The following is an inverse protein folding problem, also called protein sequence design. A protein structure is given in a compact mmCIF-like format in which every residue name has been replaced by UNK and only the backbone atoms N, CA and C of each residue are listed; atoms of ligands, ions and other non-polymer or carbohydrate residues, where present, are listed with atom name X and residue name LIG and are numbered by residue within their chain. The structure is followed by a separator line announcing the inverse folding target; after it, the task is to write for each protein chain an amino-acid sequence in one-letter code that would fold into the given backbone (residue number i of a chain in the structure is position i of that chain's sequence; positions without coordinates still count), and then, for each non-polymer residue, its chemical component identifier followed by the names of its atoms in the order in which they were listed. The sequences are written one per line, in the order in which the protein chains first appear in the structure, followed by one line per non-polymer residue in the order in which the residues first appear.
data_IF_549594189233
#
_entry.id   IF_549594189233
#
_cell.length_a   1.000
_cell.length_b   1.000
_cell.length_c   1.000
_cell.angle_alpha   90.00
_cell.angle_beta   90.00
_cell.angle_gamma   90.00
#
_symmetry.space_group_name_H-M   'P 1'
#
loop_
_entity.id
_entity.type
_entity.pdbx_description
1 polymer ?
#
# COMPACT_ATOMS: atom_id res chain seq x y z
N UNK A 1 -3.88 14.25 21.60
CA UNK A 1 -2.50 14.92 21.10
C UNK A 1 -1.48 14.48 21.51
N UNK A 2 -1.01 13.42 22.29
CA UNK A 2 0.08 12.48 22.53
C UNK A 2 0.50 11.81 20.96
N UNK A 3 0.09 11.00 19.82
CA UNK A 3 0.24 11.09 18.86
C UNK A 3 0.53 12.03 18.03
N UNK A 4 0.15 13.22 17.96
CA UNK A 4 1.14 13.92 16.96
C UNK A 4 2.15 14.76 18.06
N UNK A 5 2.17 14.63 19.42
CA UNK A 5 3.56 15.05 19.67
C UNK A 5 4.91 14.07 18.77
N UNK A 6 4.52 12.79 18.78
CA UNK A 6 5.56 11.79 18.08
C UNK A 6 5.83 12.14 16.92
N UNK A 7 4.61 12.55 16.36
CA UNK A 7 4.71 12.82 15.03
C UNK A 7 5.40 14.00 14.14
N UNK A 8 5.37 15.52 14.90
CA UNK A 8 5.57 16.49 14.57
C UNK A 8 6.96 16.58 14.46
N UNK A 9 8.01 15.61 15.00
CA UNK A 9 9.64 15.95 14.67
C UNK A 9 9.94 15.03 13.64
N UNK A 10 8.43 14.06 13.08
CA UNK A 10 9.21 13.41 11.87
C UNK A 10 9.03 13.96 10.96
N UNK A 11 8.06 14.90 10.70
CA UNK A 11 7.77 15.75 9.14
C UNK A 11 8.90 16.50 8.91
N UNK A 12 9.46 16.84 7.80
CA UNK A 12 10.16 17.33 7.44
C UNK A 12 9.67 18.57 6.95
N UNK A 13 10.63 20.22 7.03
CA UNK A 13 10.27 21.60 6.26
C UNK A 13 8.89 21.51 4.57
N UNK A 14 8.24 21.68 5.00
CA UNK A 14 7.22 21.76 3.83
C UNK A 14 6.12 20.76 3.59
N UNK A 15 6.79 19.42 4.17
CA UNK A 15 5.84 18.30 4.84
C UNK A 15 4.43 18.72 5.60
N UNK A 16 3.05 17.56 4.58
CA UNK A 16 2.35 17.65 5.13
C UNK A 16 1.51 16.63 6.02
N UNK A 17 0.70 17.26 6.92
CA UNK A 17 0.10 16.54 7.69
C UNK A 17 -1.34 16.16 7.64
N UNK A 18 -2.25 15.35 7.01
CA UNK A 18 -3.55 15.38 7.10
C UNK A 18 -4.32 14.69 8.68
N UNK A 19 -4.39 15.82 9.42
CA UNK A 19 -5.38 15.55 10.69
C UNK A 19 -7.01 14.68 10.19
N UNK A 20 -7.09 13.74 10.87
CA UNK A 20 -8.78 13.97 10.81
C UNK A 20 -9.42 13.11 11.97
N UNK A 21 -10.59 12.79 12.05
CA UNK A 21 -11.40 12.00 13.21
C UNK A 21 -12.97 11.62 12.65
N UNK A 22 -13.23 10.42 12.91
CA UNK A 22 -14.85 9.76 12.85
C UNK A 22 -15.77 10.67 14.22
N UNK A 23 -15.43 11.46 14.71
CA UNK A 23 -15.70 12.30 15.46
C UNK A 23 -16.56 13.75 15.44
N UNK A 24 -17.62 14.34 16.02
CA UNK A 24 -18.07 15.47 16.15
C UNK A 24 -17.64 16.33 17.22
N UNK A 25 -16.93 16.12 18.12
CA UNK A 25 -16.10 16.69 19.27
C UNK A 25 -15.13 17.31 19.00
N UNK A 26 -15.32 19.04 19.31
CA UNK A 26 -14.46 20.29 19.00
C UNK A 26 -13.88 20.11 19.56
N UNK A 27 -12.96 19.11 20.80
CA UNK A 27 -12.39 19.04 21.59
C UNK A 27 -10.98 18.10 20.68
N UNK A 28 -11.71 17.22 20.16
CA UNK A 28 -10.66 16.61 19.59
C UNK A 28 -10.43 16.66 17.89
N UNK A 29 -11.45 17.86 17.45
CA UNK A 29 -11.04 18.44 16.21
C UNK A 29 -10.44 19.58 16.01
N UNK A 30 -11.21 21.08 16.62
CA UNK A 30 -10.50 22.18 16.09
C UNK A 30 -9.58 22.57 17.01
N UNK A 31 -9.71 22.19 18.55
CA UNK A 31 -9.06 22.25 19.62
C UNK A 31 -7.44 21.65 19.15
N UNK A 32 -7.79 20.29 18.34
CA UNK A 32 -6.36 19.61 17.97
C UNK A 32 -5.66 20.64 16.69
N UNK A 33 -6.47 21.23 15.91
CA UNK A 33 -6.09 22.27 14.81
C UNK A 33 -5.33 23.31 15.30
N UNK A 34 -5.63 23.73 16.16
CA UNK A 34 -5.24 24.99 17.30
C UNK A 34 -3.74 24.62 18.12
N UNK A 35 -4.14 23.46 18.40
CA UNK A 35 -2.54 22.61 18.99
C UNK A 35 -1.18 22.98 18.21
N UNK A 36 -1.91 22.06 16.93
CA UNK A 36 -1.01 21.62 15.68
C UNK A 36 -0.66 23.32 15.10
N UNK A 37 -1.25 24.22 15.01
CA UNK A 37 -0.88 25.60 14.34
C UNK A 37 -0.05 26.29 15.76
N UNK A 38 -0.16 25.93 17.18
CA UNK A 38 1.18 26.36 17.65
C UNK A 38 2.42 25.94 17.61
N UNK A 39 2.21 24.44 17.18
CA UNK A 39 3.57 24.35 16.35
C UNK A 39 4.51 24.09 15.62
N UNK A 40 4.25 25.03 14.74
CA UNK A 40 5.06 25.38 13.80
C UNK A 40 4.23 24.57 12.33
N UNK A 41 3.07 24.82 12.53
CA UNK A 41 2.12 24.20 11.42
C UNK A 41 1.13 25.13 10.96
N UNK A 42 1.07 25.38 9.33
CA UNK A 42 0.47 26.59 8.70
C UNK A 42 -1.29 25.33 8.21
N UNK A 43 -2.35 25.94 8.97
CA UNK A 43 -3.36 25.51 8.51
C UNK A 43 -3.44 25.89 6.51
N UNK A 44 -3.70 24.76 5.67
CA UNK A 44 -4.19 24.87 4.56
C UNK A 44 -5.20 25.15 3.80
N UNK A 45 -5.60 25.77 2.65
CA UNK A 45 -6.99 25.56 2.32
C UNK A 45 -7.10 24.42 1.74
N UNK A 46 -8.25 23.73 1.86
CA UNK A 46 -9.01 22.41 1.11
C UNK A 46 -8.99 22.82 -0.85
N UNK A 47 -8.52 21.48 -1.57
CA UNK A 47 -9.30 21.87 -2.67
C UNK A 47 -10.92 22.29 -2.70
N UNK A 48 -11.12 22.70 -4.02
CA UNK A 48 -12.52 23.42 -4.14
C UNK A 48 -13.77 22.47 -3.92
N UNK A 49 -13.13 21.37 -4.72
CA UNK A 49 -14.39 20.44 -4.97
C UNK A 49 -14.68 19.69 -3.39
N UNK A 50 -13.96 20.05 -2.35
CA UNK A 50 -14.12 19.79 -0.66
C UNK A 50 -14.93 20.67 -0.36
N UNK A 51 -15.02 22.01 -0.77
CA UNK A 51 -15.57 23.01 0.00
C UNK A 51 -17.39 23.01 -0.65
N UNK A 52 -17.42 21.72 -1.64
CA UNK A 52 -18.86 22.08 -1.86
C UNK A 52 -19.90 21.06 -1.07
N UNK A 53 -19.16 20.05 -0.78
CA UNK A 53 -19.30 18.99 -0.02
C UNK A 53 -18.99 18.95 1.47
N UNK A 54 -18.48 20.14 2.21
CA UNK A 54 -18.32 19.91 3.85
C UNK A 54 -18.58 21.22 4.23
N UNK A 55 -19.31 21.35 5.21
CA UNK A 55 -18.57 22.35 6.42
C UNK A 55 -17.50 23.10 6.56
N UNK A 56 -17.36 24.40 6.89
CA UNK A 56 -16.31 24.58 7.73
C UNK A 56 -16.26 24.19 9.07
N UNK A 57 -14.42 24.30 9.47
CA UNK A 57 -14.73 24.21 10.99
C UNK A 57 -15.34 25.13 11.93
N UNK A 58 -15.21 24.52 13.45
CA UNK A 58 -16.02 25.52 14.14
C UNK A 58 -15.22 26.72 14.59
N UNK A 59 -15.24 28.31 14.32
CA UNK A 59 -14.58 29.17 15.06
C UNK A 59 -14.92 29.62 15.77
N UNK A 60 -14.01 29.52 17.20
CA UNK A 60 -14.01 29.89 18.53
C UNK A 60 -13.04 30.81 18.67
N UNK A 61 -12.88 31.57 19.74
CA UNK A 61 -12.43 32.27 20.27
C UNK A 61 -11.37 33.27 19.14
N UNK A 62 -12.18 33.86 18.16
CA UNK A 62 -11.58 34.56 17.16
C UNK A 62 -10.49 33.93 16.24
N UNK A 63 -10.55 32.85 16.30
CA UNK A 63 -9.65 32.08 15.58
C UNK A 63 -10.19 31.30 14.38
N UNK A 64 -9.28 31.25 13.24
CA UNK A 64 -10.02 31.16 12.06
C UNK A 64 -10.23 29.77 11.13
N UNK A 65 -11.09 28.87 11.51
CA UNK A 65 -11.35 27.42 11.15
C UNK A 65 -11.75 27.07 9.80
N UNK A 66 -11.59 28.24 8.89
CA UNK A 66 -12.84 28.14 7.14
C UNK A 66 -11.63 27.43 6.55
N UNK A 67 -10.47 26.33 6.99
CA UNK A 67 -9.66 25.63 6.32
C UNK A 67 -9.99 24.18 6.30
N UNK A 68 -10.67 24.15 8.09
CA UNK A 68 -10.33 22.60 8.62
C UNK A 68 -12.06 22.63 8.12
N UNK A 69 -12.31 21.04 7.61
CA UNK A 69 -13.68 20.46 7.35
C UNK A 69 -14.43 19.75 7.93
N UNK A 70 -15.53 19.74 7.83
CA UNK A 70 -16.40 18.99 8.60
C UNK A 70 -17.65 18.35 7.24
N UNK A 71 -17.69 17.00 7.64
CA UNK A 71 -18.13 16.43 7.02
C UNK A 71 -19.54 16.03 7.59
N UNK A 72 -21.06 16.46 7.55
CA UNK A 72 -22.14 16.32 8.15
C UNK A 72 -22.88 15.30 7.51
N UNK A 73 -23.42 14.54 8.06
CA UNK A 73 -24.63 13.56 7.32
C UNK A 73 -26.15 14.34 6.47
N UNK A 74 -26.14 15.26 6.87
CA UNK A 74 -27.05 16.65 6.41
C UNK A 74 -26.69 17.29 5.39
N UNK A 75 -25.25 17.30 5.33
CA UNK A 75 -24.55 18.16 4.29
C UNK A 75 -24.46 17.31 2.38
N UNK A 76 -23.23 15.93 2.99
CA UNK A 76 -23.42 14.31 2.08
C UNK A 76 -23.62 13.96 2.56
N UNK A 77 -23.44 12.65 1.61
CA UNK A 77 -23.94 10.97 2.16
C UNK A 77 -22.54 10.70 2.89
N UNK A 78 -22.52 10.33 3.96
CA UNK A 78 -21.46 10.03 5.05
C UNK A 78 -21.99 9.80 6.54
N UNK A 79 -21.50 9.12 7.61
CA UNK A 79 -21.21 9.13 8.88
C UNK A 79 -21.17 10.28 9.46
N UNK A 80 -20.16 10.67 8.77
CA UNK A 80 -19.44 12.32 9.74
C UNK A 80 -18.14 11.84 9.31
N UNK A 81 -17.10 13.14 9.43
CA UNK A 81 -15.80 12.95 9.37
C UNK A 81 -15.41 14.78 9.64
N UNK A 82 -14.20 14.87 10.06
CA UNK A 82 -13.21 15.88 10.35
C UNK A 82 -11.69 15.54 9.71
N UNK A 83 -11.72 16.71 8.81
CA UNK A 83 -10.13 16.74 8.60
C UNK A 83 -9.71 18.01 9.00
N UNK A 84 -8.26 18.66 8.53
CA UNK A 84 -7.79 19.51 8.31
C UNK A 84 -5.94 19.30 7.81
N UNK A 85 -5.80 19.72 6.32
CA UNK A 85 -4.62 19.57 5.73
C UNK A 85 -4.09 20.78 6.37
N UNK A 86 -2.68 20.12 7.38
CA UNK A 86 -1.44 21.03 7.56
C UNK A 86 -0.09 21.07 6.82
N UNK A 87 0.75 22.20 6.80
CA UNK A 87 1.82 22.12 6.32
C UNK A 87 3.20 22.34 7.50
N UNK A 88 4.33 22.16 7.75
CA UNK A 88 5.02 21.91 8.49
C UNK A 88 6.01 23.02 7.92
N UNK A 89 6.44 24.41 9.28
CA UNK A 89 6.88 25.22 8.57
C UNK A 89 8.08 25.21 9.25
N UNK A 90 9.18 24.55 10.52
CA UNK A 90 9.77 24.31 10.40
C UNK A 90 10.89 23.14 10.26
N UNK A 91 11.63 23.10 10.38
CA UNK A 91 12.90 22.05 10.30
C UNK A 91 12.59 20.75 10.56
N UNK A 92 12.49 19.55 10.15
CA UNK A 92 12.58 18.51 10.79
C UNK A 92 13.62 17.68 11.73
N UNK A 93 13.19 17.43 13.16
CA UNK A 93 14.17 17.32 14.28
C UNK A 93 14.62 15.96 14.43
N UNK A 94 14.13 14.54 13.34
CA UNK A 94 15.17 13.45 13.42
C UNK A 94 15.01 13.27 11.96
N UNK A 95 16.32 12.74 11.92
CA UNK A 95 17.08 12.51 10.99
C UNK A 95 17.40 11.03 10.58
N UNK A 96 16.98 9.94 9.88
CA UNK A 96 17.09 8.39 10.47
C UNK A 96 18.18 8.29 8.98
N UNK A 97 19.88 7.41 9.67
CA UNK A 97 20.02 6.62 8.65
C UNK A 97 19.77 5.35 8.61
N UNK A 98 20.26 4.94 7.11
CA UNK A 98 19.58 4.12 6.80
C UNK A 98 20.64 2.29 7.27
N UNK A 99 19.67 1.89 7.31
CA UNK A 99 20.95 0.30 7.12
C UNK A 99 20.84 0.15 5.62
N UNK A 100 22.09 -0.84 5.46
CA UNK A 100 21.83 -1.75 4.35
C UNK A 100 21.09 -2.51 4.28
N UNK A 101 20.65 -2.86 3.05
CA UNK A 101 20.14 -4.20 2.42
C UNK A 101 20.48 -5.99 2.56
N UNK A 102 19.99 -6.36 3.30
CA UNK A 102 20.94 -7.91 3.82
C UNK A 102 20.90 -8.88 2.70
N UNK A 103 20.71 -8.41 0.92
CA UNK A 103 20.50 -9.29 0.17
C UNK A 103 21.98 -9.51 -0.44
N UNK A 104 22.86 -10.74 -0.73
CA UNK A 104 24.08 -10.94 -1.14
C UNK A 104 23.71 -10.84 -2.59
N UNK A 105 25.46 -10.26 -3.73
CA UNK A 105 25.29 -10.31 -4.72
C UNK A 105 24.56 -11.22 -5.37
N UNK A 106 25.12 -12.78 -5.61
CA UNK A 106 24.67 -13.84 -5.82
C UNK A 106 23.16 -13.77 -5.89
N UNK A 107 22.72 -13.62 -4.22
CA UNK A 107 20.89 -13.73 -4.42
C UNK A 107 20.05 -12.76 -5.22
N UNK A 108 20.61 -11.76 -5.16
CA UNK A 108 20.12 -10.50 -6.02
C UNK A 108 20.18 -10.73 -7.97
N UNK A 109 21.07 -11.71 -8.04
CA UNK A 109 21.60 -12.03 -9.05
C UNK A 109 20.51 -13.08 -9.60
N UNK A 110 20.38 -13.88 -8.92
CA UNK A 110 19.64 -15.48 -9.36
C UNK A 110 18.36 -14.70 -9.23
N UNK A 111 17.63 -13.80 -8.12
CA UNK A 111 16.06 -13.14 -7.83
C UNK A 111 16.08 -12.03 -9.29
N UNK A 112 16.79 -11.45 -9.56
CA UNK A 112 16.74 -10.50 -10.94
C UNK A 112 16.50 -11.06 -12.26
N UNK A 113 17.58 -12.37 -12.08
CA UNK A 113 16.80 -13.32 -13.28
C UNK A 113 15.17 -13.83 -13.24
N UNK A 114 15.11 -14.29 -12.44
CA UNK A 114 14.14 -15.02 -12.39
C UNK A 114 12.82 -14.00 -12.13
N UNK A 115 12.94 -12.66 -11.97
CA UNK A 115 11.76 -11.37 -11.72
C UNK A 115 12.08 -10.98 -13.47
N UNK A 116 13.21 -10.65 -14.31
CA UNK A 116 13.17 -10.52 -15.88
C UNK A 116 12.41 -11.47 -16.78
N UNK A 117 12.46 -12.62 -16.43
CA UNK A 117 12.07 -13.50 -17.37
C UNK A 117 10.48 -13.64 -17.49
N UNK A 118 9.57 -13.44 -15.96
CA UNK A 118 8.42 -13.20 -15.85
C UNK A 118 7.47 -11.45 -15.68
N UNK A 119 8.66 -10.72 -15.21
CA UNK A 119 7.94 -9.50 -15.60
C UNK A 119 8.59 -8.25 -17.08
N UNK A 120 7.34 -7.65 -17.69
CA UNK A 120 8.25 -6.78 -18.66
C UNK A 120 9.04 -4.95 -17.78
N UNK A 121 8.92 -5.51 -16.49
CA UNK A 121 9.10 -4.05 -15.72
C UNK A 121 10.37 -4.81 -14.88
N UNK A 122 11.48 -3.97 -14.60
CA UNK A 122 12.54 -4.15 -13.62
C UNK A 122 11.93 -3.55 -12.09
N UNK A 123 12.54 -4.83 -11.43
CA UNK A 123 12.29 -4.55 -9.49
C UNK A 123 13.29 -4.06 -8.99
N UNK A 124 13.72 -2.37 -8.93
CA UNK A 124 15.30 -1.95 -8.43
C UNK A 124 15.43 -2.35 -7.51
N UNK A 125 14.53 -2.08 -6.44
CA UNK A 125 15.35 -2.40 -5.09
C UNK A 125 14.60 -3.50 -4.01
N UNK A 126 15.71 -4.40 -3.60
CA UNK A 126 15.26 -5.80 -3.04
C UNK A 126 15.79 -5.67 -1.69
N UNK A 127 15.19 -6.48 -0.58
CA UNK A 127 15.47 -6.72 0.69
C UNK A 127 15.67 -8.28 1.14
N UNK A 128 15.99 -8.47 2.25
CA UNK A 128 15.70 -10.11 2.41
C UNK A 128 15.31 -9.76 4.24
N UNK A 129 14.08 -10.42 4.45
CA UNK A 129 14.04 -10.55 6.18
C UNK A 129 13.71 -12.74 5.90
N UNK A 130 14.03 -13.13 7.35
CA UNK A 130 14.42 -14.49 7.34
C UNK A 130 14.69 -14.83 5.76
N UNK A 131 13.86 -15.70 5.02
CA UNK A 131 14.26 -16.50 4.04
C UNK A 131 13.29 -15.71 2.90
N UNK A 132 12.72 -14.69 2.99
CA UNK A 132 11.86 -13.88 2.12
C UNK A 132 12.77 -12.83 1.97
N UNK A 133 12.51 -12.49 0.50
CA UNK A 133 12.64 -11.47 -0.25
C UNK A 133 11.45 -10.25 -0.77
N UNK A 134 11.69 -9.18 -0.62
CA UNK A 134 10.75 -8.37 -0.53
C UNK A 134 11.31 -7.19 -1.75
N UNK A 135 9.99 -6.76 -2.98
CA UNK A 135 10.24 -5.53 -3.70
C UNK A 135 10.29 -4.01 -2.32
N UNK A 136 11.11 -3.35 -2.44
CA UNK A 136 10.97 -2.47 -1.39
C UNK A 136 11.10 -1.01 -2.01
N UNK A 137 10.56 0.15 -1.39
CA UNK A 137 10.52 1.49 -1.90
C UNK A 137 11.82 1.85 -2.26
N UNK A 138 12.12 2.64 -3.33
CA UNK A 138 14.28 3.11 -3.79
C UNK A 138 14.10 3.92 -2.01
N UNK A 139 13.54 4.64 -2.00
CA UNK A 139 12.97 5.74 -0.54
C UNK A 139 13.10 4.95 0.78
N UNK A 140 12.45 3.48 0.68
CA UNK A 140 12.37 2.96 1.85
C UNK A 140 13.73 2.71 2.72
N UNK A 141 14.08 3.80 3.84
CA UNK A 141 15.00 3.42 5.30
C UNK A 141 14.39 2.25 5.50
N UNK A 142 15.23 1.43 5.85
CA UNK A 142 15.16 0.26 6.88
C UNK A 142 15.58 0.70 8.27
N UNK A 143 14.60 1.28 9.22
CA UNK A 143 14.83 1.41 10.25
C UNK A 143 15.20 0.20 11.38
N UNK A 144 15.53 0.55 12.44
CA UNK A 144 16.13 -0.92 13.41
C UNK A 144 14.70 -0.80 14.40
N UNK A 145 13.55 -1.26 13.22
CA UNK A 145 12.73 -1.38 14.34
C UNK A 145 11.97 -2.83 13.50
N UNK A 146 11.19 -3.46 13.93
CA UNK A 146 10.31 -5.22 13.92
C UNK A 146 9.41 -4.88 13.15
N UNK A 147 9.39 -4.75 11.70
CA UNK A 147 8.50 -4.85 10.73
C UNK A 147 7.73 -6.09 10.28
N UNK A 148 6.22 -5.66 10.18
CA UNK A 148 5.28 -6.88 9.67
C UNK A 148 5.57 -7.27 8.46
N UNK A 149 5.61 -6.36 7.55
CA UNK A 149 5.95 -6.19 5.97
C UNK A 149 7.22 -4.92 5.50
N UNK A 150 7.75 -5.38 5.08
CA UNK A 150 9.01 -4.36 4.24
C UNK A 150 8.22 -4.07 2.65
N UNK A 151 7.55 -4.22 2.72
CA UNK A 151 6.89 -4.01 0.65
C UNK A 151 6.07 -5.13 0.62
N UNK A 152 6.34 -5.20 -0.70
CA UNK A 152 5.97 -6.46 -1.57
C UNK A 152 6.56 -7.57 -0.99
N UNK A 153 6.38 -8.76 -0.70
CA UNK A 153 6.47 -10.08 -0.42
C UNK A 153 6.77 -10.64 -2.23
N UNK A 154 7.93 -10.72 -2.66
CA UNK A 154 8.29 -11.29 -3.53
C UNK A 154 8.10 -12.92 -3.62
N UNK A 155 8.81 -13.60 -2.62
CA UNK A 155 8.75 -14.83 -2.71
C UNK A 155 10.49 -15.86 -1.80
N UNK A 156 10.77 -16.71 -2.24
CA UNK A 156 11.74 -17.56 -1.11
C UNK A 156 12.00 -18.28 -1.81
N UNK A 157 13.93 -18.89 -1.38
CA UNK A 157 14.18 -19.74 -2.38
C UNK A 157 13.81 -21.06 -2.04
N UNK A 158 13.68 -22.46 -2.51
CA UNK A 158 13.88 -23.41 -1.89
C UNK A 158 14.99 -24.16 -2.59
N UNK A 159 16.01 -24.38 -2.46
CA UNK A 159 17.74 -24.40 -3.21
C UNK A 159 18.01 -23.75 -4.68
N UNK A 160 17.46 -24.29 -4.99
CA UNK A 160 17.90 -23.32 -6.16
C UNK A 160 16.78 -22.52 -7.23
N UNK A 161 15.37 -22.88 -7.01
CA UNK A 161 13.92 -22.78 -7.82
C UNK A 161 13.33 -21.45 -6.70
N UNK A 162 13.57 -20.29 -6.93
CA UNK A 162 12.51 -19.38 -6.93
C UNK A 162 10.86 -20.06 -6.54
N UNK A 163 10.77 -19.66 -5.27
CA UNK A 163 8.96 -19.75 -4.72
C UNK A 163 8.34 -18.45 -4.70
N UNK A 164 7.62 -18.21 -5.89
CA UNK A 164 7.29 -17.00 -6.07
C UNK A 164 6.04 -16.64 -5.08
N UNK A 165 5.54 -15.71 -3.98
CA UNK A 165 4.69 -15.13 -3.07
C UNK A 165 3.39 -14.71 -3.85
N UNK A 166 2.30 -14.78 -2.98
CA UNK A 166 1.25 -14.61 -3.90
C UNK A 166 1.36 -12.98 -4.33
N UNK A 167 1.82 -12.31 -3.02
CA UNK A 167 2.08 -10.73 -3.12
C UNK A 167 2.77 -10.14 -4.28
N UNK A 168 3.65 -11.17 -5.06
CA UNK A 168 4.30 -10.76 -6.36
C UNK A 168 3.12 -10.63 -7.84
N UNK A 169 2.43 -12.06 -7.70
CA UNK A 169 1.34 -11.51 -8.65
C UNK A 169 0.58 -10.32 -8.39
N UNK A 170 0.00 -10.56 -7.39
CA UNK A 170 -1.02 -9.47 -7.15
C UNK A 170 -0.61 -7.94 -6.93
N UNK A 171 0.77 -7.89 -6.66
CA UNK A 171 1.53 -6.17 -7.04
C UNK A 171 1.93 -6.33 -8.40
N UNK A 172 2.65 -7.53 -9.35
CA UNK A 172 3.15 -7.33 -10.49
C UNK A 172 2.31 -7.98 -11.42
N UNK A 173 1.15 -8.70 -11.05
CA UNK A 173 0.28 -9.21 -12.32
C UNK A 173 0.20 -8.69 -13.51
N UNK A 174 -0.06 -7.51 -13.52
CA UNK A 174 -0.27 -6.23 -14.65
C UNK A 174 0.80 -6.59 -15.37
N UNK A 175 1.95 -6.65 -14.71
CA UNK A 175 3.71 -6.36 -15.27
C UNK A 175 3.61 -7.66 -16.03
N UNK A 176 3.23 -8.64 -15.32
CA UNK A 176 3.63 -9.95 -16.00
C UNK A 176 3.52 -10.87 -16.97
N UNK A 177 4.99 -11.51 -17.46
CA UNK A 177 4.43 -11.39 -18.92
C UNK A 177 3.37 -12.55 -19.31
N UNK A 178 2.97 -13.52 -18.83
CA UNK A 178 2.62 -14.95 -18.86
C UNK A 178 1.22 -14.75 -17.82
N UNK A 179 0.17 -14.52 -19.03
CA UNK A 179 -1.21 -14.12 -18.31
C UNK A 179 -2.21 -15.63 -18.47
N UNK A 180 -3.32 -15.69 -17.61
CA UNK A 180 -4.53 -16.80 -17.47
C UNK A 180 -5.83 -15.83 -17.53
N UNK A 181 -6.30 -15.04 -18.39
CA UNK A 181 -8.05 -14.62 -18.32
C UNK A 181 -8.46 -15.28 -18.15
N UNK A 182 -9.65 -15.13 -17.24
CA UNK A 182 -10.68 -15.18 -16.69
C UNK A 182 -11.81 -14.27 -17.15
N UNK A 183 -12.96 -14.88 -16.82
CA UNK A 183 -14.28 -13.93 -17.25
C UNK A 183 -15.43 -14.18 -16.02
N UNK A 184 -16.18 -13.34 -15.94
CA UNK A 184 -17.22 -13.28 -15.42
C UNK A 184 -17.91 -14.70 -16.01
N UNK A 185 -18.52 -15.43 -15.24
CA UNK A 185 -18.90 -16.63 -15.66
C UNK A 185 -18.46 -17.84 -15.84
N UNK A 186 -16.98 -17.72 -16.15
CA UNK A 186 -15.87 -18.61 -16.17
C UNK A 186 -15.95 -19.86 -15.48
N UNK A 187 -16.31 -20.62 -15.05
CA UNK A 187 -16.43 -22.15 -13.95
C UNK A 187 -14.87 -22.27 -13.45
N UNK A 188 -13.94 -21.68 -14.32
CA UNK A 188 -12.87 -21.76 -13.83
C UNK A 188 -12.85 -20.92 -12.07
N UNK A 189 -13.07 -19.78 -12.59
CA UNK A 189 -13.19 -18.64 -11.54
C UNK A 189 -13.20 -19.14 -10.27
N UNK A 190 -14.37 -19.81 -9.66
CA UNK A 190 -14.72 -20.56 -8.80
C UNK A 190 -13.81 -21.39 -8.24
N UNK A 191 -13.67 -22.73 -9.18
CA UNK A 191 -12.27 -23.03 -8.86
C UNK A 191 -11.12 -22.70 -8.41
N UNK A 192 -10.47 -21.95 -9.21
CA UNK A 192 -9.46 -21.16 -9.02
C UNK A 192 -9.40 -20.27 -7.70
N UNK A 193 -10.46 -19.98 -6.68
CA UNK A 193 -10.92 -18.70 -5.63
C UNK A 193 -11.28 -20.20 -4.27
N UNK A 194 -11.37 -21.30 -4.94
CA UNK A 194 -11.59 -22.34 -4.01
C UNK A 194 -9.95 -22.90 -3.72
N UNK A 195 -8.90 -22.78 -4.56
CA UNK A 195 -7.38 -23.40 -4.83
C UNK A 195 -7.65 -24.40 -5.72
N UNK A 196 -8.55 -25.39 -6.31
CA UNK A 196 -8.49 -26.26 -7.08
C UNK A 196 -7.45 -25.55 -8.15
N UNK A 197 -6.76 -26.79 -9.35
CA UNK A 197 -6.30 -26.78 -9.99
C UNK A 197 -7.43 -26.34 -11.82
N UNK A 198 -7.18 -25.22 -12.47
CA UNK A 198 -7.95 -25.59 -13.90
C UNK A 198 -7.12 -25.24 -14.48
N UNK A 199 -7.82 -25.45 -15.90
CA UNK A 199 -7.48 -25.84 -16.77
C UNK A 199 -6.58 -24.31 -18.03
N UNK A 200 -5.62 -24.21 -17.91
CA UNK A 200 -4.63 -23.55 -19.15
C UNK A 200 -5.44 -23.45 -20.41
N UNK A 201 -5.93 -22.18 -21.03
CA UNK A 201 -6.73 -22.17 -22.06
C UNK A 201 -5.69 -21.10 -23.40
N UNK A 202 -5.02 -20.22 -22.55
CA UNK A 202 -4.28 -19.00 -23.10
C UNK A 202 -2.91 -18.68 -22.58
N UNK A 203 -2.18 -19.08 -21.35
CA UNK A 203 -0.82 -19.22 -20.76
C UNK A 203 -0.23 -20.49 -21.27
N UNK A 204 1.14 -19.88 -21.16
CA UNK A 204 2.75 -20.61 -21.79
C UNK A 204 2.23 -21.52 -20.54
N UNK A 205 3.49 -22.36 -20.18
CA UNK A 205 4.07 -23.22 -19.42
C UNK A 205 5.23 -22.48 -18.69
N UNK A 206 5.02 -22.87 -17.05
CA UNK A 206 5.96 -21.40 -16.04
C UNK A 206 4.94 -21.06 -15.17
N UNK A 207 5.25 -20.10 -14.20
CA UNK A 207 4.43 -19.15 -13.76
C UNK A 207 3.64 -18.20 -14.29
N UNK A 208 2.17 -18.29 -14.20
CA UNK A 208 1.25 -17.28 -14.27
C UNK A 208 0.49 -16.54 -13.53
N UNK A 209 0.45 -15.07 -14.21
CA UNK A 209 -0.37 -14.62 -13.65
C UNK A 209 -1.74 -14.45 -13.75
N UNK A 210 -3.37 -14.75 -12.28
CA UNK A 210 -4.12 -15.38 -13.23
C UNK A 210 -5.18 -13.97 -13.14
N UNK A 211 -6.26 -13.26 -13.87
CA UNK A 211 -6.57 -12.28 -14.34
C UNK A 211 -7.90 -12.33 -14.46
N UNK A 212 -8.44 -11.52 -13.96
CA UNK A 212 -10.16 -11.39 -14.26
C UNK A 212 -10.83 -10.17 -14.82
N UNK A 213 -11.53 -10.06 -16.20
CA UNK A 213 -11.56 -8.64 -16.61
C UNK A 213 -10.04 -7.52 -16.90
N UNK A 214 -8.70 -8.14 -17.32
CA UNK A 214 -8.00 -7.48 -17.00
C UNK A 214 -7.27 -6.60 -14.84
N UNK A 215 -8.17 -7.19 -14.61
CA UNK A 215 -7.84 -6.94 -12.65
C UNK A 215 -7.02 -8.45 -12.30
N UNK A 216 -6.16 -8.46 -11.66
CA UNK A 216 -5.05 -9.58 -11.25
C UNK A 216 -6.04 -10.11 -9.99
N UNK A 217 -5.74 -11.27 -9.95
CA UNK A 217 -6.79 -11.82 -8.64
C UNK A 217 -5.68 -12.74 -7.72
N UNK A 218 -4.04 -12.97 -8.58
CA UNK A 218 -3.34 -14.08 -8.02
C UNK A 218 -2.38 -14.42 -8.90
N UNK A 219 -2.50 -16.06 -8.62
CA UNK A 219 -0.77 -16.44 -9.83
C UNK A 219 -1.59 -17.91 -9.95
N UNK A 220 -0.46 -18.65 -10.44
CA UNK A 220 -0.51 -20.38 -10.52
C UNK A 220 0.88 -20.76 -11.03
N UNK A 221 0.68 -21.94 -11.37
CA UNK A 221 2.08 -22.20 -12.14
C UNK A 221 1.20 -22.97 -13.32
N UNK A 222 1.30 -22.66 -14.58
CA UNK A 222 0.97 -24.20 -15.51
C UNK A 222 2.21 -24.97 -15.83
N UNK A 223 1.50 -26.11 -16.14
CA UNK A 223 2.20 -27.36 -15.64
C UNK A 223 1.39 -28.63 -16.76
N UNK A 224 1.91 -28.65 -17.93
CA UNK A 224 0.74 -29.49 -19.16
C UNK A 224 -0.24 -29.31 -19.61
N UNK A 225 -0.91 -27.94 -19.68
CA UNK A 225 -1.92 -27.94 -20.01
C UNK A 225 -2.99 -27.52 -18.10
N UNK A 226 -2.22 -27.37 -17.28
CA UNK A 226 -3.33 -27.23 -16.09
C UNK A 226 -2.45 -26.09 -15.20
N UNK A 227 -3.35 -25.61 -15.00
CA UNK A 227 -2.56 -24.18 -13.62
C UNK A 227 -2.94 -24.90 -12.66
N UNK A 228 -1.69 -25.13 -11.75
CA UNK A 228 -1.54 -25.51 -10.42
C UNK A 228 -1.78 -24.11 -9.57
N UNK A 229 -2.63 -24.46 -8.63
CA UNK A 229 -2.90 -22.99 -7.81
C UNK A 229 -2.41 -22.53 -6.77
N UNK A 230 -1.75 -21.13 -6.93
CA UNK A 230 -0.93 -20.38 -6.13
C UNK A 230 -1.83 -19.50 -4.66
N UNK A 231 -3.09 -19.41 -5.16
CA UNK A 231 -3.84 -19.04 -4.48
C UNK A 231 -4.09 -19.67 -2.76
N UNK A 232 -3.65 -18.29 -1.86
CA UNK A 232 -3.40 -18.41 -0.38
C UNK A 232 -4.81 -19.40 0.54
N UNK A 233 -4.05 -20.13 0.84
CA UNK A 233 -5.48 -20.89 1.67
C UNK A 233 -6.49 -20.19 2.63
N UNK A 234 -5.28 -19.31 3.59
CA UNK A 234 -6.61 -18.55 4.01
C UNK A 234 -7.35 -17.16 3.34
N UNK A 235 -7.33 -16.95 1.87
CA UNK A 235 -8.22 -16.42 1.09
C UNK A 235 -9.05 -17.14 0.17
N UNK A 236 -9.44 -18.65 0.24
CA UNK A 236 -9.81 -19.65 -0.19
C UNK A 236 -11.41 -19.15 0.27
N UNK A 237 -12.38 -19.13 -1.48
CA UNK A 237 -13.64 -19.19 -0.93
C UNK A 237 -14.03 -20.78 0.03
N UNK A 238 -15.22 -20.75 0.48
CA UNK A 238 -15.41 -22.16 0.76
C UNK A 238 -16.30 -22.20 -0.01
#
# INVERSE_FOLDING_TARGET
REILSCVLPALKKGGLLLYSTCTYAVEEDEEIVRFLMQNDMQLLPPAERVLQITAAGVSEKGENMENARRFYPFISEGEGQFFALLQKQGEALYTTKSIPAKVSVNERKKLSAFLSKHLSQEVEVVNKQAESYYAVHPLARTLPLRYLSEGVRLGEFSGEKFLPHHNLFTAFGEVFINKEELKMGDPRLEGYLRGEEIEAKSCAEGYVAITLEGHVLGGGKCVSGKIKNHYPKGLRTR
#
